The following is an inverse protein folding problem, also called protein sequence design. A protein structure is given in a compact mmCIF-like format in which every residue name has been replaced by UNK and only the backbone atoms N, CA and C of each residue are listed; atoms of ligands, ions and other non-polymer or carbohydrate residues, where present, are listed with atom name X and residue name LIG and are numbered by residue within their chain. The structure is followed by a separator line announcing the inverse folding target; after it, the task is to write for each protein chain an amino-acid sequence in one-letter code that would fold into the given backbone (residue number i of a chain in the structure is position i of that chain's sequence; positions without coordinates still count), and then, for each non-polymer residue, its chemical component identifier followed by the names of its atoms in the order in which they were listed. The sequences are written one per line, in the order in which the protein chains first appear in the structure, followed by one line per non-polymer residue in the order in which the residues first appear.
data_IF_594659198318
#
_entry.id   IF_594659198318
#
_cell.length_a   1.000
_cell.length_b   1.000
_cell.length_c   1.000
_cell.angle_alpha   90.00
_cell.angle_beta   90.00
_cell.angle_gamma   90.00
#
_symmetry.space_group_name_H-M   'P 1'
#
loop_
_entity.id
_entity.type
_entity.pdbx_description
1 polymer ?
#
# COMPACT_ATOMS: atom_id res chain seq x y z
N UNK A 1 -26.03 -31.77 -4.66
CA UNK A 1 -26.84 -31.20 -4.06
C UNK A 1 -27.74 -30.46 -5.11
N UNK A 2 -28.96 -29.97 -4.87
CA UNK A 2 -30.44 -29.91 -5.72
C UNK A 2 -30.04 -28.63 -6.29
N UNK A 3 -30.12 -27.54 -7.02
CA UNK A 3 -30.57 -26.74 -8.34
C UNK A 3 -31.98 -26.13 -7.53
N UNK A 4 -32.03 -24.84 -6.65
CA UNK A 4 -32.84 -24.45 -6.71
C UNK A 4 -33.33 -23.41 -8.05
N UNK A 5 -35.04 -23.67 -8.30
CA UNK A 5 -35.75 -23.39 -9.26
C UNK A 5 -35.61 -21.33 -8.95
N UNK A 6 -35.47 -20.95 -10.16
CA UNK A 6 -35.79 -19.68 -10.47
C UNK A 6 -37.08 -19.19 -10.65
N UNK A 7 -37.74 -18.15 -9.98
CA UNK A 7 -39.26 -17.91 -10.30
C UNK A 7 -39.35 -16.55 -10.74
N UNK A 8 -38.02 -16.04 -10.18
CA UNK A 8 -37.49 -14.03 -10.80
C UNK A 8 -36.81 -13.68 -10.63
N UNK A 9 -36.30 -13.14 -11.24
CA UNK A 9 -35.29 -11.97 -10.92
C UNK A 9 -35.31 -10.59 -10.86
N UNK A 10 -35.07 -9.61 -10.36
CA UNK A 10 -35.59 -8.12 -10.69
C UNK A 10 -33.78 -7.55 -10.42
N UNK A 11 -34.26 -6.06 -10.16
CA UNK A 11 -33.05 -4.97 -10.17
C UNK A 11 -31.51 -5.47 -10.59
N UNK A 12 -31.03 -6.45 -11.39
CA UNK A 12 -30.38 -6.55 -11.78
C UNK A 12 -29.07 -5.67 -12.24
N UNK A 13 -28.41 -5.44 -11.88
CA UNK A 13 -26.92 -4.17 -12.17
C UNK A 13 -25.22 -5.66 -12.45
N UNK A 14 -24.64 -4.86 -12.83
CA UNK A 14 -23.17 -5.42 -13.15
C UNK A 14 -22.42 -4.23 -11.76
N UNK A 15 -21.42 -5.40 -11.68
CA UNK A 15 -20.36 -4.80 -10.51
C UNK A 15 -19.62 -4.41 -11.33
N UNK A 16 -18.35 -4.28 -10.69
CA UNK A 16 -17.25 -3.56 -11.49
C UNK A 16 -16.01 -4.49 -12.07
N UNK A 17 -16.36 -5.89 -11.25
CA UNK A 17 -15.71 -7.10 -11.19
C UNK A 17 -16.25 -8.24 -12.11
N UNK A 18 -17.40 -7.61 -13.02
CA UNK A 18 -18.55 -8.22 -13.75
C UNK A 18 -19.20 -9.33 -13.06
N UNK A 19 -19.33 -9.35 -11.79
CA UNK A 19 -20.53 -10.18 -11.46
C UNK A 19 -21.76 -9.43 -11.38
N UNK A 20 -22.75 -9.89 -10.69
CA UNK A 20 -24.25 -9.16 -11.24
C UNK A 20 -24.76 -9.30 -10.02
N UNK A 21 -25.03 -8.00 -9.13
CA UNK A 21 -25.81 -8.75 -8.33
C UNK A 21 -27.67 -8.20 -8.43
N UNK A 22 -28.29 -8.67 -8.32
CA UNK A 22 -29.50 -8.93 -8.45
C UNK A 22 -30.65 -9.17 -7.30
N UNK A 23 -32.18 -9.16 -7.09
CA UNK A 23 -32.88 -9.92 -6.03
C UNK A 23 -33.63 -11.24 -6.81
N UNK A 24 -33.25 -12.12 -5.99
CA UNK A 24 -34.00 -13.37 -6.93
C UNK A 24 -35.23 -14.11 -5.70
N UNK A 25 -36.25 -14.10 -6.40
CA UNK A 25 -37.20 -14.91 -6.27
C UNK A 25 -37.12 -16.36 -6.73
N UNK A 26 -36.61 -17.64 -5.02
CA UNK A 26 -36.90 -19.25 -5.83
C UNK A 26 -38.29 -19.75 -5.59
N UNK A 27 -38.02 -20.80 -6.30
CA UNK A 27 -39.27 -21.73 -5.82
C UNK A 27 -39.51 -22.25 -4.52
N UNK A 28 -40.97 -22.20 -4.03
CA UNK A 28 -40.96 -22.28 -2.79
C UNK A 28 -40.74 -21.04 -1.99
N UNK A 29 -40.14 -19.96 -2.06
CA UNK A 29 -40.38 -18.65 -1.36
C UNK A 29 -41.24 -17.68 -2.02
N UNK A 30 -41.40 -17.29 -0.77
CA UNK A 30 -42.62 -15.88 -0.99
C UNK A 30 -41.97 -14.42 -1.39
N UNK A 31 -40.68 -13.90 -0.70
CA UNK A 31 -39.59 -13.61 -0.54
C UNK A 31 -38.96 -13.24 -1.97
N UNK A 32 -38.00 -12.08 -2.13
CA UNK A 32 -36.97 -11.75 -3.04
C UNK A 32 -35.77 -11.84 -2.00
N UNK A 33 -34.56 -12.55 -2.14
CA UNK A 33 -33.31 -12.31 -1.42
C UNK A 33 -32.43 -11.92 -2.51
N UNK A 34 -31.20 -11.26 -1.62
CA UNK A 34 -30.11 -10.54 -2.70
C UNK A 34 -29.39 -11.31 -2.94
N UNK A 35 -28.69 -11.40 -4.26
CA UNK A 35 -27.75 -12.59 -4.72
C UNK A 35 -26.97 -11.83 -5.41
N UNK A 36 -25.87 -12.12 -5.31
CA UNK A 36 -24.63 -11.52 -5.81
C UNK A 36 -24.39 -13.06 -7.16
N UNK A 37 -24.64 -12.62 -8.20
CA UNK A 37 -24.21 -13.34 -9.65
C UNK A 37 -22.75 -13.85 -10.11
N UNK A 38 -22.04 -14.85 -10.39
CA UNK A 38 -20.87 -14.35 -10.79
C UNK A 38 -21.27 -15.93 -12.20
N UNK A 39 -20.09 -15.85 -13.12
CA UNK A 39 -20.11 -16.59 -14.11
C UNK A 39 -19.29 -17.75 -13.81
N UNK A 40 -18.32 -17.82 -13.44
CA UNK A 40 -17.61 -19.09 -12.79
C UNK A 40 -18.02 -19.88 -11.71
N UNK A 41 -19.63 -19.29 -10.65
CA UNK A 41 -19.86 -20.05 -9.94
C UNK A 41 -19.88 -21.42 -9.93
N UNK A 42 -19.17 -22.35 -8.89
CA UNK A 42 -19.18 -23.45 -8.35
C UNK A 42 -20.29 -24.35 -8.22
N UNK A 43 -21.17 -23.54 -7.63
CA UNK A 43 -22.71 -24.05 -7.19
C UNK A 43 -23.66 -23.99 -8.14
N UNK A 44 -24.10 -25.22 -8.15
CA UNK A 44 -25.04 -25.64 -9.29
C UNK A 44 -26.48 -24.37 -9.54
N UNK A 45 -26.61 -24.01 -8.46
CA UNK A 45 -27.77 -23.10 -8.19
C UNK A 45 -27.16 -21.45 -8.53
N UNK A 46 -25.92 -21.06 -8.57
CA UNK A 46 -24.90 -19.90 -8.72
C UNK A 46 -24.82 -20.32 -10.16
N UNK A 47 -24.58 -21.01 -10.80
CA UNK A 47 -24.22 -21.15 -12.41
C UNK A 47 -25.72 -21.04 -13.17
N UNK A 48 -27.42 -21.43 -12.61
CA UNK A 48 -28.24 -21.59 -12.90
C UNK A 48 -29.10 -19.90 -13.43
N UNK A 49 -28.59 -19.25 -11.43
CA UNK A 49 -29.17 -17.93 -11.46
C UNK A 49 -28.27 -17.29 -12.47
N UNK A 50 -26.89 -17.23 -13.06
CA UNK A 50 -26.34 -16.72 -13.79
C UNK A 50 -26.87 -16.67 -15.19
N UNK A 51 -27.08 -17.79 -15.64
CA UNK A 51 -27.57 -18.37 -16.93
C UNK A 51 -29.29 -17.95 -17.43
N UNK A 52 -30.08 -17.37 -16.57
CA UNK A 52 -31.07 -17.11 -15.77
C UNK A 52 -31.35 -15.82 -16.60
N UNK A 53 -29.89 -14.49 -15.91
CA UNK A 53 -29.91 -13.33 -16.26
C UNK A 53 -29.37 -13.21 -17.56
N UNK A 54 -28.22 -13.87 -17.82
CA UNK A 54 -27.54 -13.78 -19.16
C UNK A 54 -28.69 -13.86 -20.75
N UNK A 55 -29.94 -15.01 -20.24
CA UNK A 55 -30.67 -15.17 -21.05
C UNK A 55 -32.22 -14.04 -21.67
N UNK A 56 -32.02 -13.39 -21.01
CA UNK A 56 -32.23 -11.75 -20.79
C UNK A 56 -34.15 -11.70 -20.84
N UNK A 57 -34.58 -13.06 -20.32
CA UNK A 57 -36.03 -13.20 -19.71
C UNK A 57 -36.71 -12.62 -18.45
N UNK A 58 -35.25 -11.97 -17.73
CA UNK A 58 -36.08 -11.00 -16.46
C UNK A 58 -35.80 -9.39 -17.18
N UNK A 59 -35.34 -9.29 -18.18
CA UNK A 59 -35.31 -7.89 -19.06
C UNK A 59 -33.46 -7.61 -19.03
N UNK A 60 -32.92 -6.70 -19.12
CA UNK A 60 -31.57 -5.97 -19.37
C UNK A 60 -30.65 -5.91 -18.17
N UNK A 61 -30.00 -6.62 -17.95
CA UNK A 61 -28.84 -6.51 -17.21
C UNK A 61 -28.50 -4.86 -17.03
N UNK A 62 -28.14 -4.03 -15.78
CA UNK A 62 -28.32 -2.55 -15.60
C UNK A 62 -26.80 -2.66 -15.72
N UNK A 63 -25.70 -1.53 -16.62
CA UNK A 63 -24.77 -1.61 -16.66
C UNK A 63 -23.44 -0.87 -15.55
N UNK A 64 -22.69 -1.54 -15.49
CA UNK A 64 -21.86 -0.82 -13.92
C UNK A 64 -21.80 0.95 -14.13
N UNK A 65 -22.43 1.30 -13.03
CA UNK A 65 -22.10 3.32 -13.02
C UNK A 65 -20.80 3.37 -11.98
N UNK A 66 -19.98 4.10 -12.76
CA UNK A 66 -19.18 4.76 -11.20
C UNK A 66 -19.76 5.93 -10.77
N UNK A 67 -19.93 6.16 -9.84
CA UNK A 67 -20.45 6.94 -8.85
C UNK A 67 -19.65 7.78 -8.18
N UNK A 68 -19.73 9.24 -7.92
CA UNK A 68 -18.76 9.91 -6.77
C UNK A 68 -18.15 9.55 -5.88
N UNK A 69 -18.84 8.66 -5.09
CA UNK A 69 -18.88 7.85 -3.54
C UNK A 69 -17.51 6.43 -3.89
N UNK A 70 -17.76 5.86 -5.39
CA UNK A 70 -16.62 5.44 -5.74
C UNK A 70 -15.31 5.83 -6.24
N UNK A 71 -15.50 6.99 -6.23
CA UNK A 71 -14.40 7.61 -6.93
C UNK A 71 -13.51 8.11 -5.64
N UNK A 72 -14.32 8.89 -4.92
CA UNK A 72 -13.72 9.06 -3.25
C UNK A 72 -13.29 7.95 -2.10
N UNK A 73 -14.22 6.75 -2.54
CA UNK A 73 -13.51 5.66 -1.80
C UNK A 73 -11.95 5.41 -2.81
N UNK A 74 -11.94 5.04 -3.57
CA UNK A 74 -10.89 4.62 -4.35
C UNK A 74 -9.55 6.03 -4.42
N UNK A 75 -9.96 7.30 -4.24
CA UNK A 75 -8.86 8.23 -3.59
C UNK A 75 -8.41 7.93 -2.29
N UNK A 76 -9.27 7.41 -1.50
CA UNK A 76 -8.96 7.14 -0.28
C UNK A 76 -8.25 6.09 0.23
N UNK A 77 -8.36 4.83 -0.83
CA UNK A 77 -7.36 3.41 -0.51
C UNK A 77 -6.13 3.92 -0.99
N UNK A 78 -6.25 5.07 -1.99
CA UNK A 78 -4.66 5.45 -2.75
C UNK A 78 -4.05 6.12 -1.92
N UNK A 79 -4.16 7.01 -1.04
CA UNK A 79 -3.91 8.00 0.11
C UNK A 79 -3.44 7.40 1.14
N UNK A 80 -4.36 6.22 1.66
CA UNK A 80 -3.81 4.99 2.22
C UNK A 80 -2.02 4.26 2.03
N UNK A 81 -2.74 3.72 0.58
CA UNK A 81 -1.42 3.42 0.33
C UNK A 81 -0.09 4.07 -0.14
N UNK A 82 -0.10 5.67 -0.25
CA UNK A 82 0.91 6.74 0.00
C UNK A 82 1.50 6.60 1.41
N UNK A 83 0.50 6.79 1.98
CA UNK A 83 0.85 6.71 3.59
C UNK A 83 1.68 5.49 4.20
N UNK A 84 1.24 4.75 3.75
CA UNK A 84 1.74 3.27 4.21
C UNK A 84 3.58 3.13 3.06
N UNK A 85 3.09 3.35 2.21
CA UNK A 85 4.62 3.89 1.72
C UNK A 85 5.87 4.51 1.80
N UNK A 86 5.10 5.55 2.47
CA UNK A 86 5.83 6.79 3.01
C UNK A 86 6.78 6.09 4.15
N UNK A 87 5.79 5.43 5.14
CA UNK A 87 6.37 4.75 6.44
C UNK A 87 7.24 3.43 6.30
N UNK A 88 6.90 2.76 5.36
CA UNK A 88 8.24 1.89 5.04
C UNK A 88 9.27 2.56 4.20
N UNK A 89 9.23 4.05 3.87
CA UNK A 89 10.61 3.92 3.11
C UNK A 89 11.46 4.75 4.28
N UNK A 90 10.74 5.53 5.32
CA UNK A 90 11.55 5.91 6.51
C UNK A 90 11.99 5.27 7.05
N UNK A 91 11.36 3.73 6.92
CA UNK A 91 12.56 2.75 7.87
C UNK A 91 13.59 1.84 6.98
N UNK A 92 13.37 2.60 6.07
CA UNK A 92 14.75 1.46 4.76
C UNK A 92 16.31 2.46 5.64
N UNK A 93 17.24 1.14 5.84
CA UNK A 93 18.49 1.74 5.78
C UNK A 93 19.36 2.12 4.59
N UNK A 94 19.66 3.13 4.65
CA UNK A 94 20.73 3.18 3.58
C UNK A 94 22.60 3.63 3.86
N UNK A 95 23.15 3.63 2.58
CA UNK A 95 24.69 4.44 3.11
C UNK A 95 24.83 5.46 2.28
N UNK A 96 25.77 6.00 3.61
CA UNK A 96 26.23 7.40 3.42
C UNK A 96 27.60 7.43 3.41
N UNK A 97 28.66 8.24 2.63
CA UNK A 97 29.87 8.70 2.96
C UNK A 97 30.45 9.32 3.60
N UNK A 98 31.23 9.12 5.16
CA UNK A 98 32.07 10.14 5.54
C UNK A 98 33.63 9.42 5.43
N UNK A 99 35.05 10.50 5.29
CA UNK A 99 35.74 10.56 5.48
C UNK A 99 36.22 9.65 4.44
N UNK A 100 35.63 9.43 3.01
CA UNK A 100 36.01 7.98 1.84
C UNK A 100 35.63 7.05 2.25
N UNK A 101 34.64 6.43 3.49
CA UNK A 101 34.33 5.24 3.94
C UNK A 101 32.78 5.36 3.83
N UNK A 102 32.19 4.36 3.46
CA UNK A 102 30.94 4.17 3.65
C UNK A 102 29.98 3.68 4.69
N UNK A 103 29.60 4.40 5.86
CA UNK A 103 28.90 3.84 7.01
C UNK A 103 27.44 3.64 6.57
N UNK A 104 26.45 2.45 7.36
CA UNK A 104 25.10 2.42 7.33
C UNK A 104 24.19 3.80 7.77
N UNK A 105 23.43 4.17 7.41
CA UNK A 105 22.93 5.18 8.10
C UNK A 105 21.44 4.33 8.44
N UNK A 106 20.42 5.62 8.55
CA UNK A 106 19.12 5.11 8.87
C UNK A 106 18.77 5.22 10.19
N UNK A 107 17.53 4.79 10.69
CA UNK A 107 16.89 4.95 12.29
C UNK A 107 17.32 3.93 13.16
N UNK A 108 17.93 2.72 13.01
CA UNK A 108 18.81 1.56 13.24
C UNK A 108 20.04 1.67 13.71
N UNK A 109 20.38 2.13 12.71
CA UNK A 109 22.15 2.58 12.77
C UNK A 109 22.10 4.13 13.38
N UNK A 110 21.05 4.94 13.71
CA UNK A 110 21.26 5.74 14.35
C UNK A 110 20.74 5.55 16.27
N UNK A 111 20.45 4.69 16.31
CA UNK A 111 19.87 4.44 17.36
C UNK A 111 20.97 3.42 18.21
N UNK A 112 22.20 3.25 17.09
CA UNK A 112 23.13 2.29 18.00
C UNK A 112 24.41 3.32 18.14
N UNK A 113 24.63 4.47 17.15
CA UNK A 113 25.73 5.30 17.29
C UNK A 113 25.12 6.29 18.58
N UNK A 114 23.91 7.14 18.42
CA UNK A 114 23.78 8.10 19.37
C UNK A 114 24.10 7.60 20.90
N UNK A 115 23.86 6.28 21.76
CA UNK A 115 24.52 6.11 22.97
C UNK A 115 26.62 6.40 22.79
N UNK A 116 27.08 5.62 21.45
CA UNK A 116 28.56 5.54 21.53
C UNK A 116 28.90 7.00 21.44
N UNK A 117 28.29 8.24 21.05
CA UNK A 117 28.60 9.22 20.49
C UNK A 117 28.60 9.99 22.11
N UNK A 118 27.90 9.40 22.77
CA UNK A 118 27.31 10.35 24.57
C UNK A 118 28.45 9.43 25.22
N UNK A 119 28.74 8.37 25.43
CA UNK A 119 29.66 7.94 25.59
C UNK A 119 31.22 8.63 25.16
N UNK A 120 31.27 8.23 24.37
CA UNK A 120 32.90 9.45 23.93
C UNK A 120 32.69 10.57 24.33
N UNK A 121 31.64 11.47 24.25
CA UNK A 121 31.30 12.98 24.88
C UNK A 121 32.05 12.97 26.25
N UNK A 122 31.47 12.35 27.30
CA UNK A 122 31.94 11.63 28.62
C UNK A 122 33.66 11.59 29.11
N UNK A 123 33.70 10.68 28.09
CA UNK A 123 34.91 10.21 27.56
C UNK A 123 35.47 8.37 28.61
N UNK A 124 34.26 7.50 28.71
CA UNK A 124 34.05 6.58 29.22
C UNK A 124 34.11 5.48 28.09
N UNK A 125 34.58 5.61 26.61
CA UNK A 125 34.52 4.99 25.70
C UNK A 125 35.56 3.65 26.14
N UNK A 126 35.36 2.47 25.85
CA UNK A 126 35.93 1.39 26.48
C UNK A 126 37.51 1.59 25.34
N UNK A 127 38.88 0.96 26.15
CA UNK A 127 39.66 1.13 25.55
C UNK A 127 40.19 -0.18 24.41
N UNK A 128 40.18 0.07 23.04
CA UNK A 128 40.47 -0.08 21.90
C UNK A 128 38.86 -0.18 20.96
N UNK A 129 38.37 0.36 21.51
CA UNK A 129 36.57 1.19 20.72
C UNK A 129 36.96 0.75 19.52
N UNK A 130 36.12 0.46 18.56
CA UNK A 130 35.80 0.77 17.28
C UNK A 130 34.23 0.61 16.63
N UNK A 131 34.12 1.42 15.41
CA UNK A 131 32.91 1.41 15.06
C UNK A 131 33.33 0.65 13.07
N UNK A 132 31.87 -0.13 13.13
CA UNK A 132 32.18 -0.82 11.77
C UNK A 132 31.55 0.11 10.59
N UNK A 133 32.57 0.08 9.40
CA UNK A 133 31.78 0.56 8.32
C UNK A 133 31.13 -0.65 7.42
N UNK A 134 30.38 -0.01 6.31
CA UNK A 134 29.20 -0.43 5.81
C UNK A 134 29.72 -2.16 4.84
N UNK A 135 31.24 -2.00 5.07
CA UNK A 135 32.24 -3.08 4.01
C UNK A 135 32.74 -4.11 5.46
N UNK A 136 31.65 -3.62 6.38
CA UNK A 136 32.63 -4.57 7.49
C UNK A 136 33.90 -4.55 8.12
N UNK A 137 34.50 -3.39 8.38
CA UNK A 137 35.71 -2.93 8.64
C UNK A 137 35.59 -2.65 9.94
N UNK A 138 36.75 -2.90 10.84
CA UNK A 138 37.01 -2.12 12.11
C UNK A 138 37.48 -0.52 11.80
N UNK A 139 36.90 0.42 12.03
CA UNK A 139 36.97 1.57 11.94
C UNK A 139 37.51 2.24 13.49
N UNK A 140 38.96 2.21 13.87
CA UNK A 140 39.23 2.79 15.13
C UNK A 140 39.12 4.58 14.27
N UNK A 141 37.93 5.50 15.65
CA UNK A 141 37.61 6.69 15.46
C UNK A 141 37.79 7.11 16.91
N UNK A 142 37.97 8.61 16.70
CA UNK A 142 38.77 9.39 17.95
C UNK A 142 37.19 9.95 17.93
N UNK A 143 36.89 10.64 19.02
CA UNK A 143 36.31 11.08 20.18
C UNK A 143 35.60 12.05 19.01
N UNK A 144 35.73 13.19 18.41
CA UNK A 144 35.99 14.29 17.34
C UNK A 144 35.22 13.59 16.24
N UNK A 145 35.98 12.46 15.72
CA UNK A 145 35.35 11.78 14.11
C UNK A 145 34.11 11.03 15.03
N UNK A 146 33.31 10.14 15.78
CA UNK A 146 32.38 9.91 16.27
C UNK A 146 31.32 10.71 16.39
N UNK A 147 31.48 12.02 16.84
CA UNK A 147 31.17 13.21 16.85
C UNK A 147 30.27 13.72 14.95
N UNK A 148 31.73 13.67 14.72
CA UNK A 148 31.17 14.31 13.14
C UNK A 148 30.89 12.81 12.25
N UNK A 149 30.41 11.77 12.61
CA UNK A 149 30.20 10.68 11.66
C UNK A 149 28.62 10.59 12.02
N UNK A 150 28.43 10.88 13.44
CA UNK A 150 26.62 11.54 13.68
C UNK A 150 26.32 12.51 13.25
N UNK A 151 26.83 13.28 12.90
CA UNK A 151 26.58 14.35 12.45
C UNK A 151 25.91 14.27 10.83
N UNK A 152 27.35 13.74 10.55
CA UNK A 152 27.05 13.45 8.74
C UNK A 152 25.73 12.43 8.42
N UNK A 153 25.74 11.26 9.49
CA UNK A 153 24.38 10.59 9.62
C UNK A 153 23.21 11.66 9.79
N UNK A 154 23.08 12.17 10.25
CA UNK A 154 21.96 13.06 10.77
C UNK A 154 21.43 13.92 9.24
N UNK A 155 22.54 14.92 8.67
CA UNK A 155 22.58 15.47 7.29
C UNK A 155 21.66 14.48 6.47
N UNK A 156 22.82 13.39 6.41
CA UNK A 156 22.17 12.44 5.43
C UNK A 156 20.39 11.98 5.53
N UNK A 157 20.20 11.05 6.61
CA UNK A 157 18.85 11.28 6.92
C UNK A 157 17.71 12.37 6.69
N UNK A 158 18.36 13.49 6.78
CA UNK A 158 17.74 14.32 6.30
C UNK A 158 17.07 14.85 5.31
N UNK A 159 18.44 14.63 4.80
CA UNK A 159 18.48 14.71 2.77
C UNK A 159 17.20 13.21 2.12
N UNK A 160 17.48 12.30 3.01
CA UNK A 160 16.46 10.79 2.48
C UNK A 160 15.37 11.55 2.64
N UNK A 161 14.90 12.01 4.19
CA UNK A 161 13.54 12.14 4.67
C UNK A 161 12.74 13.26 3.35
N UNK A 162 13.67 14.36 2.99
CA UNK A 162 13.35 15.51 2.11
C UNK A 162 12.91 14.78 0.67
N UNK A 163 13.60 13.36 0.26
CA UNK A 163 13.68 13.12 -0.99
C UNK A 163 11.80 12.16 -1.01
N UNK A 164 11.75 11.21 0.09
CA UNK A 164 10.72 10.80 0.44
C UNK A 164 9.33 11.81 0.86
N UNK A 165 9.71 13.24 1.29
CA UNK A 165 8.43 14.19 1.61
C UNK A 165 7.98 14.69 0.26
N UNK A 166 9.00 14.64 -0.70
CA UNK A 166 8.64 15.42 -1.96
C UNK A 166 8.05 14.35 -2.75
N UNK A 167 8.59 13.08 -2.78
CA UNK A 167 7.73 12.00 -3.69
C UNK A 167 6.40 12.01 -2.75
N UNK A 168 6.32 11.84 -2.13
CA UNK A 168 4.58 11.84 -1.07
C UNK A 168 3.90 12.85 -1.60
N UNK A 169 4.63 14.10 -1.81
CA UNK A 169 3.31 14.91 -2.26
C UNK A 169 3.25 15.02 -4.00
N UNK A 170 4.37 14.50 -4.90
CA UNK A 170 3.99 14.50 -6.12
C UNK A 170 2.85 13.79 -6.22
N UNK A 171 3.32 12.05 -5.35
CA UNK A 171 2.03 11.19 -5.97
C UNK A 171 0.61 11.73 -5.10
N UNK A 172 0.66 12.55 -4.66
CA UNK A 172 -1.09 13.19 -3.54
C UNK A 172 -1.14 14.05 -4.86
N UNK A 173 -0.53 14.87 -5.37
CA UNK A 173 -0.58 16.17 -6.59
C UNK A 173 -1.09 15.04 -7.85
N UNK A 174 -0.68 13.92 -8.05
CA UNK A 174 -1.32 12.93 -9.27
C UNK A 174 -2.29 12.32 -9.14
N UNK A 175 -2.11 11.26 -7.66
CA UNK A 175 -3.62 11.04 -7.28
C UNK A 175 -5.04 12.37 -7.59
N UNK A 176 -4.06 13.62 -6.91
CA UNK A 176 -5.84 14.73 -6.84
C UNK A 176 -5.93 15.00 -8.33
N UNK A 177 -5.20 14.91 -9.37
CA UNK A 177 -5.74 15.21 -10.73
C UNK A 177 -6.12 14.37 -11.67
N UNK A 178 -6.32 12.80 -10.92
CA UNK A 178 -6.99 11.86 -11.64
C UNK A 178 -8.63 11.87 -11.48
N UNK A 179 -9.34 11.75 -12.33
CA UNK A 179 -10.63 12.01 -12.06
C UNK A 179 -11.45 10.46 -12.53
N UNK A 180 -10.96 9.42 -13.25
CA UNK A 180 -11.58 8.49 -13.09
C UNK A 180 -11.09 7.04 -12.93
N UNK A 181 -12.53 5.92 -12.62
CA UNK A 181 -11.85 5.21 -11.40
C UNK A 181 -10.72 4.44 -12.16
N UNK A 182 -10.64 3.83 -12.99
CA UNK A 182 -9.73 3.03 -13.47
C UNK A 182 -8.05 3.83 -13.77
N UNK A 183 -7.93 4.65 -14.05
CA UNK A 183 -6.77 5.62 -13.55
C UNK A 183 -6.52 5.97 -12.00
N UNK A 184 -7.16 6.07 -11.15
CA UNK A 184 -7.07 6.04 -9.81
C UNK A 184 -6.56 4.85 -9.40
N UNK A 185 -7.25 3.54 -9.47
CA UNK A 185 -7.08 2.44 -9.33
C UNK A 185 -5.32 2.25 -9.97
N UNK A 186 -5.48 2.02 -10.92
CA UNK A 186 -3.97 1.86 -11.90
C UNK A 186 -2.57 2.30 -11.04
N UNK A 187 -3.02 3.95 -10.79
CA UNK A 187 -1.70 4.99 -10.25
C UNK A 187 -0.89 3.62 -9.26
N UNK A 188 0.44 3.94 -9.98
CA UNK A 188 1.16 2.79 -9.12
C UNK A 188 2.29 3.74 -8.00
N UNK A 189 2.32 3.20 -6.94
CA UNK A 189 3.11 3.88 -5.88
C UNK A 189 4.29 3.33 -5.71
N UNK A 190 5.42 4.47 -5.75
CA UNK A 190 7.15 3.42 -5.82
C UNK A 190 7.40 4.87 -5.53
N UNK A 191 8.84 4.51 -5.06
CA UNK A 191 10.19 5.34 -5.64
C UNK A 191 10.30 5.59 -6.80
N UNK A 192 10.60 6.83 -7.24
CA UNK A 192 11.12 6.94 -9.03
C UNK A 192 12.79 6.49 -8.78
#
# INVERSE_FOLDING_TARGET
MKIRAVKGIRNAHYLENGAVDCEVLFEGETEFVLYTAIQDDMAPTGQHVWQELQSGKWGEIAPFTVTPELIAAAKDAKRREIEAWRDSQENVEFIFTFDGRRFDGGKTSQSRLAPVVATAQAGLLPEGFFWTDADNNNVVLTREKLIALNDAMMVAMVAEGFKIHERQREMKEELSSLEDLRSIRAMAISSN
#
